data_IF_272094474906
#
_entry.id   IF_272094474906
#
_cell.length_a   1.000
_cell.length_b   1.000
_cell.length_c   1.000
_cell.angle_alpha   90.00
_cell.angle_beta   90.00
_cell.angle_gamma   90.00
#
_symmetry.space_group_name_H-M   'P 1'
#
loop_
_entity.id
_entity.type
_entity.pdbx_description
1 polymer ?
#
# COMPACT_ATOMS: atom_id res chain seq x y z
N UNK A 1 -2.22 10.52 59.85
CA UNK A 1 -2.42 10.31 58.83
C UNK A 1 -3.45 10.43 58.48
N UNK A 2 -4.40 11.11 57.35
CA UNK A 2 -5.52 12.04 57.19
C UNK A 2 -6.26 10.71 56.05
N UNK A 3 -6.76 9.81 56.39
CA UNK A 3 -7.35 8.99 55.44
C UNK A 3 -8.07 9.73 54.27
N UNK A 4 -7.77 10.24 52.98
CA UNK A 4 -8.42 10.63 52.16
C UNK A 4 -9.78 9.87 51.79
N UNK A 5 -10.73 10.73 51.90
CA UNK A 5 -11.99 10.71 51.40
C UNK A 5 -12.14 9.96 50.17
N UNK A 6 -12.91 8.22 50.46
CA UNK A 6 -13.01 7.28 49.47
C UNK A 6 -13.67 7.97 48.03
N UNK A 7 -14.40 9.33 47.85
CA UNK A 7 -14.86 9.93 46.50
C UNK A 7 -13.53 10.51 45.90
N UNK A 8 -12.66 11.56 46.72
CA UNK A 8 -11.85 11.91 45.72
C UNK A 8 -10.55 10.95 45.38
N UNK A 9 -10.33 9.95 46.14
CA UNK A 9 -9.79 9.00 45.51
C UNK A 9 -10.05 8.42 43.56
N UNK A 10 -11.60 8.18 44.40
CA UNK A 10 -12.18 7.50 42.88
C UNK A 10 -11.89 8.63 41.98
N UNK A 11 -12.58 9.73 41.94
CA UNK A 11 -12.70 11.09 41.31
C UNK A 11 -10.53 11.08 40.66
N UNK A 12 -9.87 10.92 41.55
CA UNK A 12 -8.15 10.89 41.12
C UNK A 12 -7.77 10.36 40.09
N UNK A 13 -8.39 8.53 40.43
CA UNK A 13 -7.85 7.34 39.44
C UNK A 13 -8.98 7.73 38.20
N UNK A 14 -9.74 8.38 38.35
CA UNK A 14 -10.97 8.50 36.99
C UNK A 14 -10.72 9.20 35.93
N UNK A 15 -9.83 10.51 36.63
CA UNK A 15 -9.46 11.48 35.81
C UNK A 15 -8.19 10.73 34.60
N UNK A 16 -7.43 10.08 35.81
CA UNK A 16 -5.83 9.41 35.07
C UNK A 16 -6.13 8.25 34.30
N UNK A 17 -7.20 7.83 34.48
CA UNK A 17 -7.74 6.39 33.02
C UNK A 17 -8.35 7.80 31.97
N UNK A 18 -8.52 8.42 31.95
CA UNK A 18 -9.21 9.34 31.14
C UNK A 18 -8.29 10.01 30.48
N UNK A 19 -7.09 10.35 30.97
CA UNK A 19 -6.16 11.45 30.20
C UNK A 19 -5.15 10.09 29.40
N UNK A 20 -4.57 9.18 30.29
CA UNK A 20 -4.36 7.50 29.71
C UNK A 20 -5.17 6.98 28.01
N UNK A 21 -6.73 7.09 28.74
CA UNK A 21 -7.61 7.07 26.82
C UNK A 21 -7.12 7.95 26.07
N UNK A 22 -7.39 9.50 26.53
CA UNK A 22 -6.74 10.16 25.45
C UNK A 22 -5.47 10.07 24.53
N UNK A 23 -4.99 9.85 25.72
CA UNK A 23 -3.45 9.82 25.17
C UNK A 23 -3.20 8.81 24.00
N UNK A 24 -3.89 7.56 24.33
CA UNK A 24 -3.53 6.22 23.24
C UNK A 24 -4.35 6.57 22.09
N UNK A 25 -5.70 7.08 22.22
CA UNK A 25 -6.55 7.16 21.21
C UNK A 25 -5.57 8.31 20.13
N UNK A 26 -5.16 9.58 20.70
CA UNK A 26 -4.13 10.23 19.88
C UNK A 26 -3.01 9.62 19.39
N UNK A 27 -2.33 8.91 19.76
CA UNK A 27 -1.34 8.28 19.10
C UNK A 27 -1.82 6.75 18.36
N UNK A 28 -2.96 6.24 18.13
CA UNK A 28 -3.27 5.58 17.46
C UNK A 28 -3.89 6.00 16.20
N UNK A 29 -4.76 6.89 16.27
CA UNK A 29 -4.94 8.47 15.25
C UNK A 29 -3.78 8.55 14.46
N UNK A 30 -2.73 9.01 14.75
CA UNK A 30 -1.39 9.35 13.94
C UNK A 30 -0.78 8.27 13.10
N UNK A 31 -0.46 7.19 14.05
CA UNK A 31 -0.10 6.31 13.47
C UNK A 31 -0.63 6.12 12.41
N UNK A 32 -2.58 6.12 12.85
CA UNK A 32 -3.29 4.94 11.26
C UNK A 32 -2.83 6.28 9.86
N UNK A 33 -3.14 7.55 10.41
CA UNK A 33 -2.71 8.62 9.76
C UNK A 33 -1.77 8.28 8.07
N UNK A 34 -0.27 8.20 9.39
CA UNK A 34 1.10 8.07 8.88
C UNK A 34 1.19 6.79 7.97
N UNK A 35 0.20 5.56 8.37
CA UNK A 35 0.05 4.12 7.74
C UNK A 35 -0.35 4.32 6.28
N UNK A 36 -1.74 4.71 6.43
CA UNK A 36 -2.41 5.60 5.35
C UNK A 36 -1.35 6.49 4.00
N UNK A 37 -1.00 6.90 4.30
CA UNK A 37 -0.13 8.04 3.41
C UNK A 37 1.37 6.96 2.89
N UNK A 38 1.98 6.44 3.55
CA UNK A 38 2.79 5.10 3.40
C UNK A 38 2.34 4.20 2.17
N UNK A 39 1.01 3.88 2.67
CA UNK A 39 0.23 2.61 1.38
C UNK A 39 -0.46 3.64 0.49
N UNK A 40 -0.45 4.86 0.52
CA UNK A 40 -0.67 5.49 -0.96
C UNK A 40 -0.03 6.03 -1.60
N UNK A 41 1.43 5.84 -1.14
CA UNK A 41 2.84 6.26 -2.10
C UNK A 41 3.04 4.86 -2.69
N UNK A 42 3.15 3.87 -1.84
CA UNK A 42 3.48 2.70 -2.06
C UNK A 42 2.02 1.91 -3.50
N UNK A 43 0.74 2.12 -3.54
CA UNK A 43 -0.19 1.94 -4.03
C UNK A 43 0.06 2.49 -5.96
N UNK A 44 0.68 3.81 -5.20
CA UNK A 44 0.77 4.89 -6.43
C UNK A 44 2.55 4.44 -7.31
N UNK A 45 3.29 4.20 -6.38
CA UNK A 45 4.63 3.82 -7.16
C UNK A 45 3.98 2.26 -7.74
N UNK A 46 3.36 1.55 -7.63
CA UNK A 46 3.32 0.28 -8.38
C UNK A 46 2.29 0.70 -9.38
N UNK A 47 1.29 1.41 -9.58
CA UNK A 47 0.52 1.55 -10.62
C UNK A 47 1.40 2.38 -11.41
N UNK A 48 2.45 3.52 -11.52
CA UNK A 48 3.03 4.18 -12.30
C UNK A 48 4.21 2.81 -12.67
N UNK A 49 5.01 1.85 -11.89
CA UNK A 49 5.45 0.67 -12.36
C UNK A 49 5.47 -0.11 -13.61
N UNK A 50 3.91 -0.42 -13.20
CA UNK A 50 2.83 -1.33 -14.17
C UNK A 50 2.60 -0.81 -15.57
N UNK A 51 2.33 0.83 -15.76
CA UNK A 51 1.76 1.78 -16.66
C UNK A 51 3.13 1.71 -17.55
N UNK A 52 4.00 2.02 -16.69
CA UNK A 52 5.82 2.59 -17.36
C UNK A 52 6.35 0.47 -18.54
N UNK A 53 5.97 -0.36 -17.51
CA UNK A 53 5.82 -2.08 -18.56
C UNK A 53 5.26 -2.40 -19.33
N UNK A 54 3.99 -1.77 -19.27
CA UNK A 54 2.94 -1.63 -20.44
C UNK A 54 3.18 -0.89 -21.41
N UNK A 55 3.56 0.50 -21.19
CA UNK A 55 3.96 1.00 -22.49
C UNK A 55 5.19 0.83 -23.04
N UNK A 56 5.95 0.25 -22.30
CA UNK A 56 7.41 -0.31 -23.13
C UNK A 56 7.54 -1.75 -23.54
N UNK A 57 6.09 -2.26 -23.54
CA UNK A 57 5.80 -3.49 -23.91
C UNK A 57 4.69 -2.95 -25.66
N UNK A 58 3.55 -2.61 -25.32
CA UNK A 58 3.24 -1.84 -26.45
C UNK A 58 4.15 -0.97 -27.61
N UNK A 59 5.10 0.00 -26.95
CA UNK A 59 5.79 0.37 -28.10
C UNK A 59 6.45 -0.76 -28.87
N UNK A 60 7.27 -2.23 -28.56
CA UNK A 60 7.79 -3.23 -29.35
C UNK A 60 6.78 -3.77 -29.89
N UNK A 61 5.34 -3.79 -29.33
CA UNK A 61 4.37 -4.70 -29.80
C UNK A 61 4.31 -5.01 -31.70
N UNK A 62 4.05 -3.72 -31.85
CA UNK A 62 3.91 -3.14 -33.51
C UNK A 62 5.42 -4.16 -33.90
N UNK A 63 6.32 -4.46 -33.82
CA UNK A 63 7.82 -4.85 -34.71
C UNK A 63 7.49 -6.37 -34.45
N UNK A 64 6.47 -7.03 -34.23
CA UNK A 64 6.25 -8.08 -34.53
C UNK A 64 6.83 -9.45 -34.25
N UNK A 65 8.14 -9.09 -33.11
CA UNK A 65 8.87 -9.66 -32.53
C UNK A 65 8.82 -10.16 -31.10
N UNK A 66 9.18 -11.29 -30.77
CA UNK A 66 8.62 -12.06 -29.53
C UNK A 66 9.72 -11.32 -28.26
N UNK A 67 8.99 -10.31 -27.38
CA UNK A 67 9.31 -9.63 -26.75
C UNK A 67 9.48 -10.45 -24.78
N UNK A 68 11.18 -10.75 -24.10
CA UNK A 68 10.79 -11.49 -23.73
C UNK A 68 10.64 -11.19 -22.26
N UNK A 69 9.40 -11.02 -21.40
CA UNK A 69 9.06 -10.52 -20.05
C UNK A 69 9.42 -11.76 -19.25
N UNK A 70 10.32 -11.03 -18.32
CA UNK A 70 10.71 -12.08 -16.62
C UNK A 70 9.83 -11.49 -15.86
N UNK A 71 9.74 -12.49 -15.26
CA UNK A 71 9.04 -12.76 -14.02
C UNK A 71 9.91 -13.97 -12.83
N UNK A 72 10.33 -13.49 -11.96
CA UNK A 72 11.69 -14.10 -11.12
C UNK A 72 12.55 -15.32 -11.97
N UNK A 73 12.20 -16.19 -12.14
CA UNK A 73 13.29 -17.54 -12.98
C UNK A 73 12.46 -18.46 -14.10
N UNK A 74 11.32 -17.40 -14.39
CA UNK A 74 10.65 -17.70 -15.62
C UNK A 74 10.44 -16.83 -16.50
N UNK A 75 11.00 -16.72 -17.63
CA UNK A 75 10.95 -16.51 -19.06
C UNK A 75 9.91 -16.57 -20.52
N UNK A 76 8.96 -15.81 -20.11
CA UNK A 76 7.68 -15.85 -21.13
C UNK A 76 8.07 -14.91 -22.50
N UNK A 77 7.71 -15.52 -23.58
CA UNK A 77 7.89 -14.40 -24.19
C UNK A 77 6.51 -14.10 -25.34
N UNK A 78 6.17 -12.72 -25.42
CA UNK A 78 5.12 -12.21 -25.94
C UNK A 78 5.06 -11.99 -27.08
N UNK A 79 4.14 -12.12 -28.03
CA UNK A 79 3.95 -11.53 -29.18
C UNK A 79 2.47 -11.13 -29.27
N UNK A 80 2.44 -9.80 -29.86
CA UNK A 80 0.78 -9.62 -30.18
C UNK A 80 0.04 -10.20 -31.11
N UNK A 81 -1.07 -10.58 -30.98
CA UNK A 81 -2.03 -11.25 -30.80
C UNK A 81 -2.16 -10.66 -32.70
N UNK A 82 -2.37 -9.65 -33.55
CA UNK A 82 -2.43 -9.25 -34.37
C UNK A 82 -1.33 -9.55 -35.58
N UNK A 83 0.10 -10.05 -35.20
CA UNK A 83 0.97 -10.60 -35.70
C UNK A 83 0.42 -11.69 -35.61
N UNK A 84 0.41 -12.66 -34.81
CA UNK A 84 -0.01 -14.30 -35.10
C UNK A 84 -1.43 -14.66 -36.27
N UNK A 85 -1.88 -13.54 -36.75
CA UNK A 85 -2.92 -13.55 -37.74
C UNK A 85 -1.80 -13.28 -38.70
N UNK A 86 -1.47 -12.49 -39.33
CA UNK A 86 -0.26 -12.40 -40.61
C UNK A 86 0.31 -14.25 -40.58
N UNK A 87 0.91 -14.87 -40.03
CA UNK A 87 1.55 -15.88 -40.19
C UNK A 87 0.16 -17.60 -40.55
N UNK A 88 -1.45 -16.98 -40.48
CA UNK A 88 -2.38 -17.64 -40.21
C UNK A 88 -2.92 -17.74 -42.10
N UNK A 89 -2.32 -16.87 -43.01
CA UNK A 89 -3.11 -16.54 -43.96
C UNK A 89 -1.95 -16.82 -45.30
#
# INVERSE_FOLDING_TARGET
MKKPDKQKLTLMILAVLLVLAIGYIALDMYMGVKQRQQMGIFQQGMRAGYEQAIKQLMEKAPACQPIPVYAGNQTVEFIAVDCLQLAQE
#
